data_IF_799049317001
#
_entry.id   IF_799049317001
#
_cell.length_a   1.000
_cell.length_b   1.000
_cell.length_c   1.000
_cell.angle_alpha   90.00
_cell.angle_beta   90.00
_cell.angle_gamma   90.00
#
_symmetry.space_group_name_H-M   'P 1'
#
loop_
_entity.id
_entity.type
_entity.pdbx_description
1 polymer ?
#
# COMPACT_ATOMS: atom_id res chain seq x y z
N UNK A 1 -13.64 -19.23 -3.84
CA UNK A 1 -12.93 -17.60 -3.26
C UNK A 1 -13.71 -16.59 -4.04
N UNK A 2 -14.14 -15.36 -4.14
CA UNK A 2 -14.62 -14.03 -4.87
C UNK A 2 -13.71 -14.12 -5.69
N UNK A 3 -13.43 -13.89 -6.96
CA UNK A 3 -12.49 -13.37 -7.51
C UNK A 3 -12.15 -11.83 -6.88
N UNK A 4 -11.23 -11.13 -6.92
CA UNK A 4 -10.54 -9.79 -6.79
C UNK A 4 -9.85 -9.04 -7.59
N UNK A 5 -10.88 -8.09 -8.01
CA UNK A 5 -10.37 -7.52 -9.36
C UNK A 5 -9.69 -5.86 -8.80
N UNK A 6 -9.21 -5.84 -9.14
CA UNK A 6 -7.38 -4.67 -8.73
C UNK A 6 -7.33 -4.04 -10.25
N UNK A 7 -7.22 -2.73 -9.66
CA UNK A 7 -7.44 -1.35 -10.76
C UNK A 7 -6.42 -0.61 -10.12
N UNK A 8 -5.25 -0.14 -11.26
CA UNK A 8 -4.71 1.09 -11.47
C UNK A 8 -4.79 1.98 -11.38
N UNK A 9 -4.65 2.40 -10.73
CA UNK A 9 -4.77 4.38 -10.78
C UNK A 9 -3.58 4.82 -10.49
N UNK A 10 -3.96 6.37 -10.50
CA UNK A 10 -2.73 7.44 -10.17
C UNK A 10 -2.65 7.49 -8.64
N UNK A 11 -1.13 8.28 -8.86
CA UNK A 11 -1.44 8.67 -6.96
C UNK A 11 -1.52 9.63 -6.59
N UNK A 12 -1.83 10.77 -7.54
CA UNK A 12 -2.42 11.73 -7.28
C UNK A 12 -4.04 11.98 -7.02
N UNK A 13 -4.70 11.03 -7.46
CA UNK A 13 -5.76 10.69 -7.52
C UNK A 13 -6.56 9.78 -5.99
N UNK A 14 -5.56 9.47 -5.13
CA UNK A 14 -6.12 8.72 -4.60
C UNK A 14 -5.89 9.90 -3.47
N UNK A 15 -7.29 9.38 -2.33
CA UNK A 15 -7.49 9.92 -0.86
C UNK A 15 -6.58 10.10 0.25
N UNK A 16 -6.18 11.10 0.25
CA UNK A 16 -5.51 11.23 1.66
C UNK A 16 -5.21 10.13 2.43
N UNK A 17 -6.20 9.55 3.00
CA UNK A 17 -6.40 8.12 3.86
C UNK A 17 -5.73 7.56 2.93
N UNK A 18 -6.37 6.95 1.84
CA UNK A 18 -5.20 5.68 1.30
C UNK A 18 -3.70 6.23 0.86
N UNK A 19 -3.14 7.38 0.91
CA UNK A 19 -1.91 7.78 0.48
C UNK A 19 -1.09 7.21 2.08
N UNK A 20 -1.79 7.97 2.84
CA UNK A 20 -1.01 7.93 4.09
C UNK A 20 -1.32 5.88 4.96
N UNK A 21 -2.24 5.74 4.57
CA UNK A 21 -2.13 4.52 4.83
C UNK A 21 -0.60 3.65 3.64
N UNK A 22 -0.55 4.11 2.30
CA UNK A 22 0.21 3.22 1.91
C UNK A 22 2.03 3.95 2.81
N UNK A 23 1.96 5.15 2.97
CA UNK A 23 2.73 5.47 4.21
C UNK A 23 3.17 5.13 5.53
N UNK A 24 2.14 4.58 5.79
CA UNK A 24 2.26 3.68 7.52
C UNK A 24 3.04 2.43 6.89
N UNK A 25 2.04 2.11 6.02
CA UNK A 25 3.01 0.43 5.32
C UNK A 25 4.75 0.65 5.14
N UNK A 26 4.75 1.84 4.63
CA UNK A 26 6.10 1.89 4.09
C UNK A 26 7.10 2.34 5.20
N UNK A 27 6.72 2.92 6.64
CA UNK A 27 7.21 3.07 7.99
C UNK A 27 8.00 1.93 8.48
N UNK A 28 6.67 0.87 8.33
CA UNK A 28 6.66 -0.80 9.11
C UNK A 28 7.64 -1.14 8.39
N UNK A 29 7.67 -1.29 7.18
CA UNK A 29 8.30 -2.39 6.24
C UNK A 29 9.98 -1.57 6.45
N UNK A 30 9.81 -0.34 6.76
CA UNK A 30 11.81 0.07 6.88
C UNK A 30 11.82 -0.07 8.11
N UNK A 31 10.90 -0.88 9.09
CA UNK A 31 11.42 -0.70 10.42
C UNK A 31 11.90 0.73 10.93
N UNK A 32 11.26 1.62 10.22
CA UNK A 32 11.13 3.18 11.14
C UNK A 32 10.30 3.91 12.08
N UNK A 33 9.51 2.99 11.61
CA UNK A 33 7.95 2.71 13.58
C UNK A 33 8.30 1.54 14.05
N UNK A 34 7.68 1.59 15.53
CA UNK A 34 7.88 0.06 16.37
C UNK A 34 6.95 -0.40 16.10
N UNK A 35 5.78 0.19 16.19
CA UNK A 35 4.31 -0.61 16.27
C UNK A 35 3.74 0.28 14.81
N UNK A 36 2.31 -0.13 14.86
CA UNK A 36 1.29 0.35 14.10
C UNK A 36 1.17 1.89 14.65
N UNK A 37 0.67 1.74 16.04
CA UNK A 37 0.24 3.00 16.80
C UNK A 37 1.15 4.23 16.69
N UNK A 38 2.59 3.86 16.60
CA UNK A 38 3.86 4.87 15.95
C UNK A 38 3.96 5.18 14.76
N UNK A 39 3.50 4.53 13.97
CA UNK A 39 3.80 4.61 12.40
C UNK A 39 2.14 5.31 11.92
N UNK A 40 1.37 5.14 12.34
CA UNK A 40 -0.07 5.89 11.96
C UNK A 40 0.28 7.44 13.00
N UNK A 41 0.69 7.47 13.70
CA UNK A 41 0.85 8.70 14.45
C UNK A 41 1.64 9.46 13.38
N UNK A 42 3.21 9.02 13.34
CA UNK A 42 3.83 9.70 11.96
C UNK A 42 3.38 10.12 10.76
N UNK A 43 2.16 8.98 9.98
CA UNK A 43 2.04 9.67 9.39
C UNK A 43 0.17 10.89 9.51
N UNK A 44 -0.02 10.99 10.54
CA UNK A 44 -1.30 11.68 11.08
C UNK A 44 -2.53 10.70 10.09
N UNK A 45 -2.93 9.75 10.28
CA UNK A 45 -3.65 8.83 10.05
C UNK A 45 -4.35 8.43 11.25
N UNK A 46 -5.72 8.09 11.35
CA UNK A 46 -6.47 7.72 12.99
C UNK A 46 -6.46 6.19 12.27
N UNK A 47 -6.03 5.28 13.87
CA UNK A 47 -5.96 3.80 13.76
C UNK A 47 -6.99 2.69 12.46
N UNK A 48 -8.07 3.54 12.80
CA UNK A 48 -9.61 3.45 12.03
C UNK A 48 -9.37 3.48 10.45
N UNK A 49 -8.81 4.56 10.26
CA UNK A 49 -8.26 5.09 9.06
C UNK A 49 -7.60 3.83 7.99
N UNK A 50 -6.36 3.60 9.21
CA UNK A 50 -5.65 2.54 8.53
C UNK A 50 -6.05 1.60 8.51
N UNK A 51 -6.82 0.79 9.32
CA UNK A 51 -7.33 -0.57 9.01
C UNK A 51 -8.76 -0.52 8.03
N UNK A 52 -9.12 -0.01 7.65
CA UNK A 52 -9.80 0.47 6.84
C UNK A 52 -9.50 -0.19 5.58
N UNK A 53 -8.18 0.32 5.49
CA UNK A 53 -7.20 0.77 3.75
C UNK A 53 -6.31 -0.62 3.97
N UNK A 54 -6.03 -0.84 5.20
CA UNK A 54 -5.25 -2.15 5.02
C UNK A 54 -4.96 -3.42 4.26
N UNK A 55 -5.88 -3.94 4.20
CA UNK A 55 -6.06 -4.48 3.49
C UNK A 55 -6.58 -4.74 2.39
N UNK A 56 -6.85 -3.46 1.78
CA UNK A 56 -7.31 -2.87 -0.20
C UNK A 56 -6.27 -2.46 -0.51
N UNK A 57 -5.28 -1.46 -0.38
CA UNK A 57 -4.43 -0.26 -0.53
C UNK A 57 -3.32 -1.26 -0.57
N UNK A 58 -2.18 -1.07 -1.72
CA UNK A 58 -0.79 -1.89 -1.54
C UNK A 58 -0.49 -1.27 -2.81
N UNK A 59 1.30 -0.93 -2.93
CA UNK A 59 2.17 -0.53 -3.83
C UNK A 59 1.90 -1.66 -4.93
N UNK A 60 1.76 -1.29 -5.86
CA UNK A 60 1.68 -2.15 -6.98
C UNK A 60 2.72 -3.30 -7.20
N UNK A 61 4.23 -2.88 -6.86
CA UNK A 61 5.75 -3.69 -6.71
C UNK A 61 5.16 -4.89 -6.06
N UNK A 62 4.29 -4.83 -5.23
CA UNK A 62 3.86 -6.08 -4.06
C UNK A 62 3.17 -6.79 -4.53
N UNK A 63 2.31 -6.58 -5.44
CA UNK A 63 1.01 -7.48 -6.20
C UNK A 63 1.74 -8.19 -7.10
N UNK A 64 3.20 -8.02 -7.73
CA UNK A 64 3.90 -8.36 -8.41
C UNK A 64 4.43 -9.84 -8.20
N UNK A 65 3.65 -10.71 -7.59
CA UNK A 65 4.14 -12.01 -6.78
C UNK A 65 5.24 -12.88 -8.64
N UNK A 66 4.62 -12.49 -9.51
CA UNK A 66 5.16 -13.28 -11.31
C UNK A 66 5.97 -11.95 -11.65
N UNK A 67 7.21 -12.34 -11.59
CA UNK A 67 8.26 -11.47 -12.46
C UNK A 67 7.48 -11.47 -14.22
N UNK A 68 7.87 -9.41 -13.86
CA UNK A 68 7.07 -9.42 -15.76
C UNK A 68 8.62 -9.53 -16.56
N UNK A 69 8.62 -10.88 -17.10
CA UNK A 69 9.32 -11.18 -18.11
C UNK A 69 9.35 -10.71 -19.11
N UNK A 70 9.89 -9.19 -19.77
CA UNK A 70 10.33 -9.16 -21.20
C UNK A 70 11.09 -9.56 -22.14
N UNK A 71 10.51 -10.92 -22.77
CA UNK A 71 11.25 -11.37 -23.89
C UNK A 71 10.95 -10.52 -25.35
N UNK A 72 12.50 -10.25 -25.75
CA UNK A 72 12.23 -9.67 -27.31
C UNK A 72 13.42 -10.47 -28.16
N UNK A 73 12.48 -11.42 -29.09
CA UNK A 73 13.19 -12.57 -30.19
C UNK A 73 13.33 -11.49 -31.69
N UNK A 74 15.13 -11.58 -32.00
CA UNK A 74 14.69 -10.80 -33.50
C UNK A 74 14.68 -11.90 -34.67
#
# INVERSE_FOLDING_TARGET
MKEETFYLVREDVLPDAMRKTLEVKKLLDRKKADSVADAVQKADLSRSAFYKYRDAVFPFYTMVKEQIITLFFH
#
